data_IF_742521257672
#
_entry.id   IF_742521257672
#
_cell.length_a   1.000
_cell.length_b   1.000
_cell.length_c   1.000
_cell.angle_alpha   90.00
_cell.angle_beta   90.00
_cell.angle_gamma   90.00
#
_symmetry.space_group_name_H-M   'P 1'
#
loop_
_entity.id
_entity.type
_entity.pdbx_description
1 polymer ?
#
# COMPACT_ATOMS: atom_id res chain seq x y z
N UNK A 1 26.59 6.76 16.61
CA UNK A 1 26.04 7.57 15.36
C UNK A 1 25.77 6.38 14.59
N UNK A 2 25.25 5.14 14.69
CA UNK A 2 24.99 3.99 13.75
C UNK A 2 23.77 4.08 13.33
N UNK A 3 23.30 3.21 12.09
CA UNK A 3 22.01 3.29 11.92
C UNK A 3 21.45 2.13 12.49
N UNK A 4 20.01 2.22 12.79
CA UNK A 4 19.36 1.67 13.43
C UNK A 4 18.33 0.61 12.28
N UNK A 5 17.91 -0.79 12.19
CA UNK A 5 17.56 -1.62 11.71
C UNK A 5 16.44 -1.90 12.40
N UNK A 6 14.92 -1.84 12.08
CA UNK A 6 13.63 -2.44 12.49
C UNK A 6 13.50 -3.79 11.74
N UNK A 7 13.66 -4.86 12.02
CA UNK A 7 13.10 -6.19 11.54
C UNK A 7 11.29 -6.66 12.40
N UNK A 8 10.47 -6.19 10.90
CA UNK A 8 9.28 -6.10 11.24
C UNK A 8 8.53 -4.91 11.73
N UNK A 9 7.47 -4.44 11.02
CA UNK A 9 6.45 -3.32 11.32
C UNK A 9 6.23 -2.67 9.65
N UNK A 10 5.49 -3.02 9.47
CA UNK A 10 5.77 -2.30 8.03
C UNK A 10 4.74 -2.33 7.29
N UNK A 11 2.92 -2.14 7.87
CA UNK A 11 2.15 -1.41 7.78
C UNK A 11 2.54 -0.21 7.05
N UNK A 12 2.24 0.52 6.40
CA UNK A 12 2.43 2.01 5.84
C UNK A 12 2.45 3.05 7.32
N UNK A 13 1.71 3.10 7.89
CA UNK A 13 1.94 3.73 9.34
C UNK A 13 3.05 3.29 10.41
N UNK A 14 3.02 2.26 10.42
CA UNK A 14 4.21 1.09 11.13
C UNK A 14 5.89 1.85 10.90
N UNK A 15 5.91 1.90 9.20
CA UNK A 15 6.90 2.30 9.00
C UNK A 15 6.99 3.69 9.26
N UNK A 16 6.65 4.91 8.63
CA UNK A 16 6.02 5.98 9.43
C UNK A 16 6.55 6.42 10.52
N UNK A 17 5.88 5.60 11.49
CA UNK A 17 6.17 5.43 12.87
C UNK A 17 7.82 5.26 13.65
N UNK A 18 7.77 4.23 12.88
CA UNK A 18 9.56 4.15 13.19
C UNK A 18 10.63 4.75 12.79
N UNK A 19 10.33 5.74 11.66
CA UNK A 19 11.25 7.00 10.99
C UNK A 19 10.99 7.73 12.10
N UNK A 20 9.70 8.04 12.34
CA UNK A 20 9.56 9.72 13.86
C UNK A 20 10.54 9.13 14.82
N UNK A 21 10.33 7.67 14.92
CA UNK A 21 11.70 7.24 16.10
C UNK A 21 12.73 6.77 15.56
N UNK A 22 13.76 7.05 14.54
CA UNK A 22 14.52 7.43 14.33
C UNK A 22 15.05 5.85 13.89
N UNK A 23 14.61 5.13 13.33
CA UNK A 23 14.62 4.24 12.48
C UNK A 23 15.18 4.05 10.87
N UNK A 24 16.14 3.76 10.33
CA UNK A 24 16.63 4.23 9.37
C UNK A 24 16.67 3.03 8.08
N UNK A 25 16.50 1.69 8.35
CA UNK A 25 15.96 0.87 7.70
C UNK A 25 15.17 0.03 8.02
N UNK A 26 14.23 -0.63 7.21
CA UNK A 26 13.64 -1.92 7.18
C UNK A 26 13.33 -2.92 6.03
N UNK A 27 12.72 -3.94 6.72
CA UNK A 27 12.59 -4.83 5.93
C UNK A 27 11.02 -6.05 6.03
N UNK A 28 10.74 -6.17 5.12
CA UNK A 28 9.53 -7.27 5.43
C UNK A 28 8.88 -7.93 4.02
N UNK A 29 7.96 -9.08 4.24
CA UNK A 29 7.47 -9.55 3.85
C UNK A 29 6.29 -8.96 3.01
N UNK A 30 5.43 -8.03 3.97
CA UNK A 30 4.19 -8.06 3.99
C UNK A 30 3.60 -7.35 2.21
N UNK A 31 4.22 -6.20 1.83
CA UNK A 31 4.29 -5.68 0.68
C UNK A 31 3.79 -7.09 -0.48
N UNK A 32 4.66 -7.86 -0.67
CA UNK A 32 4.51 -9.20 -1.39
C UNK A 32 3.31 -9.86 -1.13
N UNK A 33 3.70 -10.37 0.47
CA UNK A 33 2.20 -11.15 0.94
C UNK A 33 0.79 -10.97 0.57
N UNK A 34 0.65 -9.40 0.62
CA UNK A 34 -0.66 -9.16 0.71
C UNK A 34 -0.91 -8.87 -1.27
N UNK A 35 -0.16 -8.74 -1.72
CA UNK A 35 -0.27 -8.51 -3.48
C UNK A 35 -0.67 -9.54 -3.62
N UNK A 36 0.20 -10.58 -3.32
CA UNK A 36 -0.26 -12.37 -3.38
C UNK A 36 -1.80 -12.56 -3.17
N UNK A 37 -2.09 -11.64 -1.63
CA UNK A 37 -3.73 -12.24 -1.29
C UNK A 37 -4.58 -10.51 -1.56
N UNK A 38 -4.46 -10.19 -3.14
CA UNK A 38 -4.99 -8.82 -3.45
C UNK A 38 -5.50 -7.88 -2.56
N UNK A 39 -4.78 -7.59 -2.12
CA UNK A 39 -4.61 -6.30 -1.74
C UNK A 39 -3.30 -5.23 -1.75
N UNK A 40 -4.18 -3.75 -2.28
CA UNK A 40 -2.81 -3.23 -2.63
C UNK A 40 -2.52 -1.87 -1.56
N UNK A 41 -1.39 -1.28 -1.32
CA UNK A 41 -1.36 -0.31 -0.86
C UNK A 41 -2.03 0.79 -1.97
N UNK A 42 -2.58 2.03 -0.99
CA UNK A 42 -2.38 3.41 -2.32
C UNK A 42 -2.55 4.63 -0.54
N UNK A 43 -1.91 5.71 -1.65
CA UNK A 43 -2.31 6.69 -0.23
C UNK A 43 -3.33 6.99 0.60
N UNK A 44 -4.78 6.78 -0.28
CA UNK A 44 -6.12 6.38 0.40
C UNK A 44 -6.52 5.46 1.36
N UNK A 45 -5.71 4.58 1.76
CA UNK A 45 -6.04 3.25 2.11
C UNK A 45 -5.78 1.94 1.35
N UNK A 46 -5.99 1.09 1.80
CA UNK A 46 -5.75 -0.32 1.41
C UNK A 46 -6.64 -0.37 0.60
N UNK A 47 -6.83 -1.07 -0.57
CA UNK A 47 -7.47 -1.64 -1.62
C UNK A 47 -7.72 -3.09 -1.89
N UNK A 48 -8.71 -3.77 -1.90
CA UNK A 48 -9.36 -5.25 -1.65
C UNK A 48 -9.52 -5.54 -3.16
N UNK A 49 -8.87 -5.76 -4.26
CA UNK A 49 -9.17 -6.04 -5.48
C UNK A 49 -10.06 -7.53 -5.80
N UNK A 50 -10.71 -8.39 -4.69
CA UNK A 50 -12.00 -8.83 -5.22
C UNK A 50 -13.17 -8.81 -4.43
N UNK A 51 -13.04 -7.22 -3.92
CA UNK A 51 -14.55 -6.62 -4.33
C UNK A 51 -14.87 -6.38 -5.47
N UNK A 52 -16.38 -6.53 -5.54
CA UNK A 52 -17.24 -6.60 -6.72
C UNK A 52 -17.30 -5.09 -6.73
N UNK A 53 -17.16 -4.33 -6.65
CA UNK A 53 -17.18 -2.69 -6.84
C UNK A 53 -15.75 -2.56 -7.57
N UNK A 54 -15.02 -3.36 -8.09
CA UNK A 54 -14.12 -3.27 -9.02
C UNK A 54 -14.35 -4.13 -10.17
N UNK A 55 -15.57 -4.55 -10.33
CA UNK A 55 -15.96 -5.15 -11.78
C UNK A 55 -15.65 -4.60 -13.30
N UNK A 56 -16.01 -3.48 -12.96
CA UNK A 56 -16.06 -2.62 -14.31
C UNK A 56 -15.73 -0.93 -13.57
N UNK A 57 -14.29 -1.23 -12.62
CA UNK A 57 -13.94 -0.10 -12.67
C UNK A 57 -13.02 0.55 -13.68
N UNK A 58 -12.78 1.15 -14.77
CA UNK A 58 -12.42 1.67 -16.06
C UNK A 58 -10.75 2.19 -15.02
N UNK A 59 -10.78 3.02 -14.06
CA UNK A 59 -10.30 3.61 -13.76
C UNK A 59 -8.40 2.62 -13.04
N UNK A 60 -7.29 3.11 -12.82
CA UNK A 60 -6.04 2.85 -12.67
C UNK A 60 -6.24 2.74 -10.66
N UNK A 61 -5.71 1.65 -10.38
CA UNK A 61 -5.50 1.25 -8.83
C UNK A 61 -5.03 3.04 -8.21
N UNK A 62 -4.13 3.35 -8.30
CA UNK A 62 -3.88 4.58 -8.35
C UNK A 62 -2.93 5.65 -9.59
N UNK A 63 -3.67 6.78 -10.14
CA UNK A 63 -3.49 7.76 -11.51
C UNK A 63 -2.12 8.24 -11.19
N UNK A 64 -1.45 8.00 -9.97
CA UNK A 64 0.08 8.79 -9.69
C UNK A 64 1.00 7.66 -9.39
N UNK A 65 0.36 6.59 -9.40
CA UNK A 65 1.75 5.24 -9.24
C UNK A 65 2.57 4.93 -10.75
N UNK A 66 3.54 5.36 -10.95
CA UNK A 66 4.21 5.28 -11.77
C UNK A 66 4.40 3.69 -12.57
N UNK A 67 3.84 2.27 -11.52
CA UNK A 67 3.93 1.22 -11.75
C UNK A 67 3.44 0.53 -12.84
N UNK A 68 3.46 -0.71 -13.44
CA UNK A 68 3.02 -1.35 -14.54
C UNK A 68 1.65 -1.94 -13.82
N UNK A 69 1.11 -1.81 -12.53
CA UNK A 69 -0.18 -2.31 -12.37
C UNK A 69 -1.20 -1.13 -12.50
N UNK A 70 -0.72 -0.04 -12.79
CA UNK A 70 -1.33 1.26 -12.77
C UNK A 70 -1.64 1.55 -14.13
N UNK A 71 -1.22 1.24 -15.08
CA UNK A 71 -0.95 0.59 -16.57
C UNK A 71 -2.53 0.38 -16.86
N UNK A 72 -2.82 -0.29 -15.87
CA UNK A 72 -4.19 -1.13 -16.01
C UNK A 72 -5.36 -1.06 -15.24
N UNK A 73 -6.47 -1.39 -15.69
CA UNK A 73 -7.61 -0.95 -15.35
C UNK A 73 -7.96 -2.00 -13.55
N UNK A 74 -8.92 -1.10 -12.65
CA UNK A 74 -8.78 -2.38 -11.08
C UNK A 74 -9.78 -3.65 -12.13
N UNK A 75 -11.11 -3.11 -12.65
CA UNK A 75 -11.76 -4.06 -13.35
C UNK A 75 -10.67 -5.23 -14.30
N UNK A 76 -9.97 -4.98 -14.31
CA UNK A 76 -8.64 -6.06 -15.22
C UNK A 76 -7.90 -6.66 -14.05
N UNK A 77 -7.34 -5.91 -13.40
CA UNK A 77 -6.74 -6.38 -12.35
C UNK A 77 -7.67 -7.15 -11.36
N UNK A 78 -8.93 -7.08 -11.38
CA UNK A 78 -9.34 -8.07 -10.48
C UNK A 78 -10.08 -9.30 -11.08
N UNK A 79 -10.16 -9.28 -12.55
CA UNK A 79 -10.53 -10.27 -13.19
C UNK A 79 -9.33 -11.28 -13.56
N UNK A 80 -8.04 -10.85 -13.08
CA UNK A 80 -6.71 -11.51 -13.11
C UNK A 80 -7.15 -12.57 -11.80
N UNK A 81 -7.36 -11.77 -10.69
CA UNK A 81 -7.55 -12.34 -9.50
C UNK A 81 -8.91 -13.52 -9.52
N UNK A 82 -9.96 -13.33 -10.01
CA UNK A 82 -10.88 -14.15 -10.13
C UNK A 82 -10.53 -15.50 -11.05
N UNK A 83 -10.33 -15.31 -11.97
CA UNK A 83 -9.37 -15.89 -12.82
C UNK A 83 -7.92 -16.79 -12.65
N UNK A 84 -7.54 -16.70 -11.20
CA UNK A 84 -6.24 -17.62 -10.83
C UNK A 84 -5.35 -17.16 -11.41
N UNK A 85 -5.03 -16.43 -12.34
CA UNK A 85 -4.15 -16.07 -13.38
C UNK A 85 -2.76 -14.83 -12.08
N UNK A 86 -1.90 -15.68 -12.35
CA UNK A 86 -0.61 -15.57 -11.54
C UNK A 86 0.17 -13.84 -12.20
N UNK A 87 -0.22 -13.58 -12.98
CA UNK A 87 -0.22 -11.99 -13.30
C UNK A 87 -0.54 -11.06 -12.74
N UNK A 88 -2.08 -11.37 -11.87
CA UNK A 88 -2.55 -9.97 -10.74
C UNK A 88 -1.89 -10.35 -9.42
N UNK A 89 -1.25 -11.24 -8.85
CA UNK A 89 -0.02 -11.29 -7.82
C UNK A 89 1.08 -10.97 -8.06
N UNK A 90 1.46 -10.92 -9.22
CA UNK A 90 3.18 -10.42 -9.58
C UNK A 90 2.78 -8.75 -9.62
N UNK A 91 2.04 -8.24 -10.76
CA UNK A 91 1.35 -7.07 -10.85
C UNK A 91 1.02 -6.18 -9.92
N UNK A 92 0.16 -6.73 -8.39
CA UNK A 92 -0.01 -6.01 -7.44
C UNK A 92 1.16 -6.14 -6.63
N UNK A 93 2.34 -6.94 -6.27
CA UNK A 93 3.29 -7.53 -5.87
C UNK A 93 4.35 -6.35 -6.18
N UNK A 94 4.20 -5.73 -7.30
CA UNK A 94 5.25 -4.83 -7.84
C UNK A 94 4.38 -3.58 -7.65
N UNK A 95 3.57 -3.28 -7.35
CA UNK A 95 2.70 -1.95 -6.70
C UNK A 95 2.94 -1.28 -5.70
N UNK A 96 2.72 -2.21 -5.01
CA UNK A 96 3.16 -2.03 -3.51
C UNK A 96 4.31 -1.83 -2.90
N UNK A 97 5.53 -2.49 -3.87
CA UNK A 97 7.00 -2.41 -3.53
C UNK A 97 7.21 -1.04 -4.02
N UNK A 98 6.58 -0.61 -5.51
CA UNK A 98 6.86 0.99 -5.62
C UNK A 98 5.98 1.93 -4.70
N UNK A 99 4.86 1.62 -4.12
CA UNK A 99 4.00 2.69 -2.88
C UNK A 99 5.16 2.68 -1.79
N UNK A 100 5.55 1.41 -1.20
CA UNK A 100 7.02 1.89 -0.04
C UNK A 100 7.82 2.36 -0.48
N UNK A 101 8.38 2.48 -1.94
CA UNK A 101 9.91 3.60 -2.11
C UNK A 101 8.96 4.77 -2.36
N UNK A 102 7.62 5.08 -2.77
CA UNK A 102 7.32 6.25 -2.76
C UNK A 102 7.14 7.14 -1.49
N UNK A 103 6.36 5.79 -0.25
CA UNK A 103 6.30 6.34 1.24
C UNK A 103 7.83 6.60 1.74
N UNK A 104 8.44 6.45 1.29
CA UNK A 104 10.00 6.30 2.12
C UNK A 104 10.57 7.67 1.38
N UNK A 105 10.67 7.86 0.34
CA UNK A 105 10.86 8.73 -0.32
C UNK A 105 10.47 10.26 -0.32
N UNK A 106 8.70 10.41 -0.53
CA UNK A 106 8.42 11.54 0.26
C UNK A 106 8.54 11.51 2.03
N UNK A 107 9.20 11.11 2.95
CA UNK A 107 9.49 10.74 4.20
C UNK A 107 10.68 11.44 4.11
N UNK A 108 11.74 11.36 3.25
CA UNK A 108 13.45 11.81 2.95
C UNK A 108 12.88 13.39 2.93
N UNK A 109 11.92 13.45 2.08
CA UNK A 109 11.77 14.86 1.69
C UNK A 109 11.51 15.45 2.61
N UNK A 110 10.04 15.38 3.05
CA UNK A 110 9.51 15.80 4.61
C UNK A 110 10.16 16.07 5.58
N UNK A 111 11.18 15.19 6.24
CA UNK A 111 12.40 14.74 6.86
C UNK A 111 13.19 16.10 6.67
N UNK A 112 13.69 16.54 5.18
CA UNK A 112 14.96 17.09 4.91
C UNK A 112 14.31 18.91 4.70
N UNK A 113 12.63 18.80 4.88
CA UNK A 113 11.81 19.84 4.78
C UNK A 113 11.77 20.44 5.96
N UNK A 114 11.94 19.45 7.14
CA UNK A 114 11.67 19.97 8.63
C UNK A 114 10.01 19.73 9.50
N UNK A 115 9.49 19.04 7.63
CA UNK A 115 7.98 19.37 7.95
C UNK A 115 7.05 17.52 8.40
N UNK A 116 8.40 16.61 8.63
CA UNK A 116 7.69 15.50 8.55
C UNK A 116 6.95 15.30 9.96
N UNK A 117 7.05 15.72 10.72
CA UNK A 117 5.97 15.66 12.22
C UNK A 117 4.85 15.84 11.76
N UNK A 118 4.46 17.32 11.46
CA UNK A 118 3.16 17.31 10.97
C UNK A 118 2.45 17.05 9.74
N UNK A 119 3.87 16.57 8.81
CA UNK A 119 2.83 15.58 7.23
C UNK A 119 2.16 14.71 8.11
N UNK A 120 3.40 13.80 9.12
CA UNK A 120 2.80 11.95 9.69
C UNK A 120 1.47 12.26 10.29
N UNK A 121 0.83 13.52 10.87
CA UNK A 121 0.06 13.38 11.69
C UNK A 121 -1.39 13.90 10.99
N UNK A 122 -1.03 14.44 9.86
CA UNK A 122 -2.66 14.72 8.59
C UNK A 122 -2.62 13.00 8.25
N UNK A 123 -1.34 12.80 7.46
CA UNK A 123 -1.28 11.58 7.04
C UNK A 123 -1.71 9.81 7.66
N UNK A 124 -1.59 10.29 9.27
CA UNK A 124 -2.18 9.03 9.78
C UNK A 124 -2.81 7.95 9.65
N UNK A 125 -4.51 8.96 9.68
CA UNK A 125 -5.67 8.44 9.41
C UNK A 125 -5.73 7.32 8.58
N UNK A 126 -4.98 8.38 7.23
CA UNK A 126 -5.49 7.39 5.93
C UNK A 126 -4.58 6.39 5.71
N UNK A 127 -3.55 6.46 6.27
CA UNK A 127 -2.28 5.04 6.48
C UNK A 127 -2.41 4.29 7.36
N UNK A 128 -3.04 4.85 8.05
CA UNK A 128 -3.26 3.88 9.72
C UNK A 128 -4.02 2.54 8.59
N UNK A 129 -5.30 2.31 8.34
CA UNK A 129 -5.57 1.29 7.81
C UNK A 129 -6.18 0.87 8.55
N UNK A 130 -7.54 1.01 9.39
CA UNK A 130 -8.19 0.79 10.03
C UNK A 130 -9.22 0.80 8.54
N UNK A 131 -9.61 -0.81 8.01
CA UNK A 131 -10.62 -0.87 6.80
C UNK A 131 -11.35 0.28 6.84
N UNK A 132 -11.94 1.04 6.13
CA UNK A 132 -12.97 1.87 5.72
C UNK A 132 -14.06 0.45 5.43
N UNK A 133 -14.41 0.51 6.33
CA UNK A 133 -15.88 -0.65 6.21
C UNK A 133 -17.11 0.25 5.18
N UNK A 134 -17.00 -0.17 3.83
CA UNK A 134 -17.35 0.32 3.34
C UNK A 134 -18.76 -0.76 3.24
N UNK A 135 -19.90 -1.08 3.64
CA UNK A 135 -20.63 -1.49 4.34
C UNK A 135 -21.10 -2.94 3.50
N UNK A 136 -20.49 -4.05 3.36
CA UNK A 136 -21.09 -5.19 2.96
C UNK A 136 -21.22 -6.45 4.32
N UNK A 137 -22.23 -7.05 4.78
CA UNK A 137 -22.23 -7.41 6.03
C UNK A 137 -21.81 -9.07 5.66
N UNK A 138 -21.10 -9.77 6.83
CA UNK A 138 -21.16 -11.17 6.48
C UNK A 138 -21.37 -11.95 5.56
N UNK A 139 -20.07 -12.91 4.97
CA UNK A 139 -20.44 -14.07 4.90
C UNK A 139 -19.20 -15.13 5.10
N UNK A 140 -19.41 -16.58 6.07
CA UNK A 140 -19.05 -17.21 6.08
C UNK A 140 -19.06 -17.50 4.81
N UNK A 141 -17.76 -18.59 4.24
CA UNK A 141 -17.93 -20.14 3.90
C UNK A 141 -15.98 -19.90 3.75
#
# INVERSE_FOLDING_TARGET
DKLRYLMCGCRPIDSLEGIARGIDMFDCVMPTRIGRNAMAFTWNGSVRMRNANHSDDQRPLDPNCPCLACRHSKAYLRHLFIANEMLGPILLSHHNLTFYRQLVAVSRQQIAQGTFPQWLQENRSRLSGSASIDGSESGEV
#
